data_IF_451699252012
#
_entry.id   IF_451699252012
#
_cell.length_a   1.000
_cell.length_b   1.000
_cell.length_c   1.000
_cell.angle_alpha   90.00
_cell.angle_beta   90.00
_cell.angle_gamma   90.00
#
_symmetry.space_group_name_H-M   'P 1'
#
loop_
_entity.id
_entity.type
_entity.pdbx_description
1 polymer ?
#
# COMPACT_ATOMS: atom_id res chain seq x y z
N UNK A 1 -2.30 -12.88 27.13
CA UNK A 1 -2.33 -13.12 26.07
C UNK A 1 -3.14 -11.78 25.18
N UNK A 2 -1.92 -10.51 25.08
CA UNK A 2 -2.58 -9.24 24.60
C UNK A 2 -3.15 -9.68 23.04
N UNK A 3 -4.14 -9.37 22.84
CA UNK A 3 -4.79 -9.57 21.53
C UNK A 3 -3.64 -8.50 20.43
N UNK A 4 -3.59 -8.61 19.63
CA UNK A 4 -2.72 -7.77 18.25
C UNK A 4 -3.83 -6.98 17.72
N UNK A 5 -4.02 -5.73 18.79
CA UNK A 5 -4.84 -4.93 17.65
C UNK A 5 -4.99 -4.81 16.33
N UNK A 6 -5.93 -4.94 15.55
CA UNK A 6 -6.23 -5.34 13.90
C UNK A 6 -6.35 -3.77 13.70
N UNK A 7 -5.50 -2.98 13.45
CA UNK A 7 -4.92 -1.76 13.17
C UNK A 7 -5.11 -2.12 11.62
N UNK A 8 -6.21 -1.59 11.01
CA UNK A 8 -6.72 -1.30 9.68
C UNK A 8 -6.16 -0.27 9.09
N UNK A 9 -5.04 -0.24 8.09
CA UNK A 9 -4.73 1.15 6.90
C UNK A 9 -6.13 1.64 7.01
N UNK A 10 -6.14 3.26 6.77
CA UNK A 10 -7.32 3.70 7.08
C UNK A 10 -6.99 4.30 5.17
N UNK A 11 -8.14 4.06 4.38
CA UNK A 11 -7.89 5.32 3.40
C UNK A 11 -9.18 6.28 2.92
N UNK A 12 -8.53 7.69 2.86
CA UNK A 12 -9.25 8.33 2.07
C UNK A 12 -9.15 8.56 0.85
N UNK A 13 -10.75 8.35 0.11
CA UNK A 13 -10.41 8.23 -1.20
C UNK A 13 -12.41 9.10 -1.74
N UNK A 14 -11.94 9.60 -3.06
CA UNK A 14 -13.73 9.82 -3.68
C UNK A 14 -13.78 8.92 -4.91
N UNK A 15 -15.22 8.67 -4.79
CA UNK A 15 -15.71 7.85 -5.89
C UNK A 15 -15.25 8.76 -7.61
N UNK A 16 -15.01 10.03 -7.52
CA UNK A 16 -14.63 10.86 -8.58
C UNK A 16 -13.47 10.98 -9.18
N UNK A 17 -12.36 10.26 -8.73
CA UNK A 17 -10.83 10.15 -8.50
C UNK A 17 -10.91 8.68 -9.00
N UNK A 18 -10.62 8.84 -10.71
CA UNK A 18 -9.72 7.39 -11.42
C UNK A 18 -8.49 6.97 -10.61
N UNK A 19 -7.30 7.61 -9.87
CA UNK A 19 -6.15 7.51 -9.02
C UNK A 19 -6.72 6.57 -7.86
N UNK A 20 -7.85 7.07 -7.09
CA UNK A 20 -8.42 6.31 -5.76
C UNK A 20 -8.77 4.75 -6.30
N UNK A 21 -9.98 4.86 -7.17
CA UNK A 21 -10.22 3.64 -7.85
C UNK A 21 -9.09 2.25 -8.21
N UNK A 22 -7.80 2.69 -8.43
CA UNK A 22 -6.84 2.25 -8.57
C UNK A 22 -6.31 1.93 -7.68
N UNK A 23 -6.39 2.55 -6.60
CA UNK A 23 -5.22 2.17 -5.54
C UNK A 23 -6.48 1.14 -4.79
N UNK A 24 -7.53 1.75 -4.79
CA UNK A 24 -8.45 0.67 -4.14
C UNK A 24 -8.84 -0.86 -4.57
N UNK A 25 -8.76 -0.78 -6.29
CA UNK A 25 -8.43 -2.12 -6.97
C UNK A 25 -7.31 -2.97 -6.11
N UNK A 26 -6.21 -2.01 -6.68
CA UNK A 26 -4.85 -2.73 -6.04
C UNK A 26 -5.08 -3.24 -4.88
N UNK A 27 -5.57 -3.04 -3.97
CA UNK A 27 -5.75 -3.34 -2.07
C UNK A 27 -6.98 -4.52 -2.31
N UNK A 28 -7.65 -4.26 -3.01
CA UNK A 28 -8.91 -5.39 -3.10
C UNK A 28 -8.23 -6.69 -3.71
N UNK A 29 -7.34 -6.57 -4.83
CA UNK A 29 -6.84 -7.96 -5.71
C UNK A 29 -5.56 -8.35 -5.10
N UNK A 30 -5.31 -7.76 -3.87
CA UNK A 30 -3.93 -7.97 -2.93
C UNK A 30 -4.50 -8.91 -1.77
N UNK A 31 -6.04 -8.69 -1.19
CA UNK A 31 -6.91 -9.16 -0.22
C UNK A 31 -6.30 -8.35 1.02
N UNK A 32 -6.48 -6.99 1.03
CA UNK A 32 -5.39 -6.14 1.82
C UNK A 32 -6.63 -5.50 2.36
N UNK A 33 -7.10 -5.73 3.64
CA UNK A 33 -8.18 -5.32 4.63
C UNK A 33 -7.91 -3.77 4.81
N UNK A 34 -9.06 -2.28 4.39
CA UNK A 34 -8.86 -1.04 4.86
C UNK A 34 -9.69 -1.05 5.06
N UNK A 35 -9.64 0.71 5.95
CA UNK A 35 -10.71 1.17 6.44
C UNK A 35 -10.95 2.31 5.55
N UNK A 36 -12.43 2.60 4.48
CA UNK A 36 -12.44 3.00 3.27
C UNK A 36 -13.22 4.41 4.19
N UNK A 37 -12.61 5.82 4.31
CA UNK A 37 -13.40 7.13 4.58
C UNK A 37 -13.50 7.88 2.40
N UNK A 38 -14.72 7.64 2.33
CA UNK A 38 -15.17 8.50 1.45
C UNK A 38 -15.26 9.61 1.17
N UNK A 39 -14.57 11.06 0.91
CA UNK A 39 -14.90 12.10 1.26
C UNK A 39 -15.67 13.04 0.30
N UNK A 40 -16.37 12.06 -0.86
CA UNK A 40 -17.58 12.41 -1.37
C UNK A 40 -19.03 13.52 -0.56
N UNK A 41 -19.17 14.74 -0.40
CA UNK A 41 -19.92 14.94 -0.10
C UNK A 41 -19.55 15.03 1.77
N UNK A 42 -19.08 14.70 2.23
CA UNK A 42 -18.59 14.41 3.52
C UNK A 42 -17.63 15.66 3.95
N UNK A 43 -18.09 16.52 4.47
CA UNK A 43 -17.51 18.20 4.64
C UNK A 43 -16.29 17.84 6.41
N UNK A 44 -17.02 16.58 6.82
CA UNK A 44 -15.83 16.35 8.28
C UNK A 44 -14.86 15.86 8.07
N UNK A 45 -15.24 14.41 6.90
CA UNK A 45 -14.30 13.36 6.55
C UNK A 45 -12.86 14.68 5.31
N UNK A 46 -13.59 15.54 5.00
CA UNK A 46 -12.80 16.39 3.81
C UNK A 46 -12.04 17.21 4.92
N UNK A 47 -12.65 18.03 5.96
CA UNK A 47 -11.83 18.54 6.82
C UNK A 47 -10.68 17.55 7.90
N UNK A 48 -10.78 16.95 7.88
CA UNK A 48 -10.18 15.80 8.55
C UNK A 48 -8.31 15.32 7.84
N UNK A 49 -9.09 15.18 6.34
CA UNK A 49 -8.07 15.24 5.84
C UNK A 49 -7.28 16.12 4.73
N UNK A 50 -7.87 17.69 5.13
CA UNK A 50 -6.80 18.43 4.62
C UNK A 50 -5.97 18.80 6.14
N UNK A 51 -6.46 18.33 7.05
CA UNK A 51 -5.21 18.40 8.32
C UNK A 51 -4.54 17.89 8.22
N UNK A 52 -4.72 16.60 7.73
CA UNK A 52 -3.81 15.41 7.82
C UNK A 52 -2.96 16.03 6.28
N UNK A 53 -3.02 16.51 5.12
CA UNK A 53 -2.15 16.69 4.59
C UNK A 53 -1.75 18.54 4.60
N UNK A 54 -1.53 18.31 5.38
CA UNK A 54 -1.48 20.02 5.39
C UNK A 54 -1.71 20.97 4.73
N UNK A 55 -3.22 21.15 4.65
CA UNK A 55 -4.06 22.12 3.94
C UNK A 55 -4.76 21.61 2.49
N UNK A 56 -4.89 20.49 2.33
CA UNK A 56 -4.82 19.94 1.16
C UNK A 56 -6.01 18.36 1.24
N UNK A 57 -6.98 18.66 0.33
CA UNK A 57 -8.00 17.22 0.73
C UNK A 57 -7.32 16.53 -0.75
N UNK A 58 -5.87 16.47 -0.65
CA UNK A 58 -5.63 15.24 -2.01
C UNK A 58 -6.29 13.74 -1.53
N UNK A 59 -6.77 13.19 -2.50
CA UNK A 59 -7.13 11.90 -2.68
C UNK A 59 -6.25 11.14 -3.65
N UNK A 60 -6.18 9.73 -3.75
CA UNK A 60 -6.22 8.59 -2.56
C UNK A 60 -5.03 9.00 -0.91
N UNK A 61 -5.17 8.93 0.05
CA UNK A 61 -4.61 8.97 0.94
C UNK A 61 -4.41 8.12 1.90
N UNK A 62 -3.42 7.24 2.24
CA UNK A 62 -3.72 6.02 3.06
C UNK A 62 -2.92 6.70 4.74
N UNK A 63 -3.14 5.82 5.86
CA UNK A 63 -2.65 5.87 6.90
C UNK A 63 -2.75 4.53 7.37
N UNK A 64 -1.30 4.15 7.93
CA UNK A 64 -0.82 3.05 8.11
C UNK A 64 -1.37 2.88 9.33
N UNK A 65 -1.20 2.09 10.27
CA UNK A 65 -0.86 1.33 11.72
C UNK A 65 0.51 2.11 12.74
N UNK A 66 1.66 1.79 11.67
CA UNK A 66 2.64 2.79 12.03
C UNK A 66 2.25 4.27 12.33
N UNK A 67 1.71 4.83 11.79
CA UNK A 67 1.17 6.21 11.95
C UNK A 67 1.92 6.97 10.46
N UNK A 68 2.78 6.07 9.99
CA UNK A 68 2.87 6.90 8.59
C UNK A 68 2.25 6.73 7.43
N UNK A 69 1.92 7.86 6.57
CA UNK A 69 1.25 8.65 5.79
C UNK A 69 1.73 8.30 4.16
N UNK A 70 1.23 7.73 3.09
CA UNK A 70 0.93 8.03 1.72
C UNK A 70 0.09 8.53 1.15
N UNK A 71 0.16 9.64 0.67
CA UNK A 71 -0.44 10.72 -0.15
C UNK A 71 -0.48 10.68 -1.71
N UNK A 72 -1.32 10.29 -2.58
CA UNK A 72 -1.43 9.98 -3.92
C UNK A 72 -0.61 8.81 -4.62
N UNK A 73 0.00 7.93 -3.69
CA UNK A 73 1.20 7.01 -3.68
C UNK A 73 1.18 6.44 -5.57
N UNK A 74 2.26 6.33 -6.03
CA UNK A 74 1.98 5.87 -7.08
C UNK A 74 1.80 4.33 -6.83
N UNK A 75 1.05 2.63 -7.59
CA UNK A 75 1.10 1.70 -7.19
C UNK A 75 2.69 0.81 -6.74
N UNK A 76 3.54 1.61 -7.32
CA UNK A 76 5.12 0.67 -6.87
C UNK A 76 4.70 1.22 -5.59
N UNK A 77 5.06 2.56 -4.79
CA UNK A 77 5.44 2.78 -3.74
C UNK A 77 4.01 2.24 -2.64
N UNK A 78 2.56 1.73 -2.82
CA UNK A 78 2.04 0.49 -2.22
C UNK A 78 2.81 -0.66 -2.26
N UNK A 79 3.38 -1.18 -3.88
CA UNK A 79 3.90 -2.64 -3.46
C UNK A 79 4.87 -2.77 -2.78
N UNK A 80 6.02 -1.68 -2.37
CA UNK A 80 7.39 -1.59 -1.71
C UNK A 80 7.04 -1.34 0.16
N UNK A 81 5.44 -0.48 0.17
CA UNK A 81 5.19 -0.25 1.66
C UNK A 81 4.14 -1.46 2.49
N UNK A 82 3.65 -2.40 1.62
CA UNK A 82 2.94 -3.06 1.56
C UNK A 82 3.52 -4.87 1.33
N UNK A 83 5.00 -4.96 0.77
CA UNK A 83 5.27 -5.79 0.60
C UNK A 83 4.88 -6.98 -0.37
N UNK A 84 4.06 -6.57 -1.21
CA UNK A 84 3.00 -6.87 -2.35
C UNK A 84 4.14 -6.99 -3.65
N UNK A 85 4.19 -8.28 -4.69
CA UNK A 85 4.87 -8.59 -5.51
C UNK A 85 6.29 -8.07 -5.57
N UNK A 86 7.08 -8.30 -4.67
CA UNK A 86 8.38 -7.87 -4.37
C UNK A 86 9.04 -8.62 -5.34
N UNK A 87 10.02 -8.40 -6.28
CA UNK A 87 11.13 -9.46 -7.13
C UNK A 87 11.63 -9.67 -6.00
N UNK A 88 12.78 -11.14 -6.01
CA UNK A 88 13.26 -11.48 -5.09
C UNK A 88 14.54 -10.09 -4.89
N UNK A 89 14.99 -10.28 -3.48
CA UNK A 89 15.98 -9.66 -3.19
C UNK A 89 17.34 -9.72 -3.91
N UNK A 90 18.64 -9.12 -3.59
CA UNK A 90 19.65 -9.28 -4.50
C UNK A 90 20.36 -10.23 -4.31
N UNK A 91 20.26 -10.76 -2.69
CA UNK A 91 20.69 -12.24 -2.28
C UNK A 91 19.94 -13.23 -2.91
N UNK A 92 18.97 -13.43 -2.73
CA UNK A 92 18.00 -14.11 -3.22
C UNK A 92 18.71 -14.36 -4.90
N UNK A 93 18.52 -13.72 -5.74
CA UNK A 93 19.06 -13.46 -6.88
C UNK A 93 20.29 -13.88 -7.18
N UNK A 94 21.44 -13.79 -6.57
CA UNK A 94 22.74 -14.34 -6.45
C UNK A 94 22.69 -15.50 -5.74
N UNK A 95 21.95 -15.67 -4.87
CA UNK A 95 21.91 -17.15 -4.32
C UNK A 95 21.52 -18.15 -5.69
N UNK A 96 20.49 -17.67 -5.98
CA UNK A 96 20.06 -18.26 -7.87
C UNK A 96 21.05 -18.49 -8.41
N UNK A 97 21.28 -17.63 -8.75
CA UNK A 97 23.00 -16.93 -10.16
C UNK A 97 23.82 -18.57 -9.63
N UNK A 98 24.24 -18.04 -8.37
CA UNK A 98 25.74 -19.05 -7.93
C UNK A 98 24.98 -20.42 -7.71
N UNK A 99 24.21 -20.64 -7.32
CA UNK A 99 23.79 -22.13 -6.56
C UNK A 99 23.14 -23.25 -8.67
N UNK A 100 23.21 -22.52 -9.42
CA UNK A 100 23.32 -22.96 -10.84
C UNK A 100 24.55 -23.49 -11.22
N UNK A 101 25.62 -22.77 -10.59
CA UNK A 101 27.27 -23.35 -11.46
C UNK A 101 27.40 -24.83 -10.56
N UNK A 102 26.72 -25.00 -10.05
CA UNK A 102 26.53 -26.46 -9.51
C UNK A 102 26.97 -27.75 -10.13
N UNK A 103 25.80 -28.07 -10.88
CA UNK A 103 25.11 -28.91 -12.23
C UNK A 103 26.09 -28.71 -13.02
N UNK A 104 27.42 -29.31 -13.51
CA UNK A 104 28.25 -29.72 -14.41
C UNK A 104 27.61 -31.19 -14.63
N UNK A 105 27.31 -31.66 -15.75
CA UNK A 105 26.56 -32.89 -15.91
C UNK A 105 28.05 -33.60 -15.86
N UNK A 106 28.13 -34.57 -15.17
CA UNK A 106 29.08 -35.71 -15.18
C UNK A 106 28.93 -37.02 -16.58
N UNK A 107 29.36 -37.07 -17.02
CA UNK A 107 29.32 -37.55 -18.22
C UNK A 107 28.91 -39.11 -17.88
#
# INVERSE_FOLDING_TARGET
>A
MSNPSTEKITLYTSRWCAHSLSVERFLDNNEIAVHKINIDGNGESRARLIEINGGYASVPTLIFPDGTKLTEPSLSQLRKKLQVDQPPNLADRVRHFLGQRGQTNKP
#
